data_IF_181377282782
#
_entry.id   IF_181377282782
#
_cell.length_a   1.000
_cell.length_b   1.000
_cell.length_c   1.000
_cell.angle_alpha   90.00
_cell.angle_beta   90.00
_cell.angle_gamma   90.00
#
_symmetry.space_group_name_H-M   'P 1'
#
loop_
_entity.id
_entity.type
_entity.pdbx_description
1 polymer ?
#
# COMPACT_ATOMS: atom_id res chain seq x y z
N UNK A 1 -16.16 -43.60 -27.68
CA UNK A 1 -15.77 -45.08 -27.78
C UNK A 1 -17.30 -46.24 -28.19
N UNK A 2 -16.96 -46.84 -29.14
CA UNK A 2 -18.17 -46.88 -29.86
C UNK A 2 -18.68 -48.26 -29.38
N UNK A 3 -19.95 -48.32 -28.95
CA UNK A 3 -20.57 -49.32 -28.57
C UNK A 3 -21.22 -50.00 -29.67
N UNK A 4 -20.23 -50.72 -30.67
CA UNK A 4 -20.15 -51.95 -31.49
C UNK A 4 -19.97 -53.01 -31.14
N UNK A 5 -20.71 -53.65 -29.86
CA UNK A 5 -20.89 -55.14 -29.81
C UNK A 5 -22.17 -55.80 -30.11
N UNK A 6 -22.39 -56.13 -31.19
CA UNK A 6 -23.94 -57.25 -31.70
C UNK A 6 -23.28 -58.50 -30.35
N UNK A 7 -24.78 -58.43 -29.55
CA UNK A 7 -24.99 -59.96 -28.59
C UNK A 7 -25.19 -60.79 -29.91
N UNK A 8 -24.77 -62.02 -30.18
CA UNK A 8 -25.40 -63.21 -31.02
C UNK A 8 -26.89 -63.68 -29.93
N UNK A 9 -28.00 -63.63 -30.18
CA UNK A 9 -29.42 -63.81 -29.79
C UNK A 9 -29.60 -65.32 -30.29
N UNK A 10 -28.98 -66.60 -29.67
CA UNK A 10 -29.04 -68.06 -30.26
C UNK A 10 -30.59 -68.33 -30.18
N UNK A 11 -30.74 -68.51 -31.66
CA UNK A 11 -32.24 -69.30 -32.01
C UNK A 11 -31.81 -70.58 -32.38
N UNK A 12 -31.85 -71.20 -31.46
CA UNK A 12 -31.44 -73.07 -31.23
C UNK A 12 -33.22 -73.26 -31.62
N UNK A 13 -33.69 -72.83 -33.17
CA UNK A 13 -34.44 -73.99 -33.63
C UNK A 13 -34.21 -74.87 -33.80
N UNK A 14 -35.25 -75.96 -32.68
CA UNK A 14 -35.00 -77.22 -32.50
C UNK A 14 -36.09 -77.73 -33.69
N UNK A 15 -34.90 -78.63 -34.33
CA UNK A 15 -35.69 -79.11 -35.65
C UNK A 15 -36.40 -80.68 -35.08
N UNK A 16 -37.89 -80.57 -35.10
CA UNK A 16 -38.92 -81.47 -34.47
C UNK A 16 -39.82 -80.97 -34.27
N UNK A 17 -41.24 -80.30 -35.12
CA UNK A 17 -42.34 -80.10 -35.05
C UNK A 17 -43.00 -79.49 -36.39
N UNK A 18 -42.88 -80.40 -37.56
CA UNK A 18 -43.63 -80.93 -38.87
C UNK A 18 -44.56 -81.44 -39.31
N UNK A 19 -45.27 -82.30 -38.47
CA UNK A 19 -45.87 -83.55 -38.13
C UNK A 19 -47.14 -83.49 -37.45
N UNK A 20 -47.29 -82.96 -36.52
CA UNK A 20 -48.97 -83.11 -36.29
C UNK A 20 -49.31 -81.58 -35.89
N UNK A 21 -50.45 -81.13 -36.86
CA UNK A 21 -51.38 -79.82 -36.22
C UNK A 21 -51.36 -79.83 -34.92
N UNK A 22 -51.18 -79.19 -34.40
CA UNK A 22 -51.75 -78.36 -33.04
C UNK A 22 -51.24 -77.01 -32.73
N UNK A 23 -50.73 -75.78 -33.82
CA UNK A 23 -49.87 -74.73 -32.78
C UNK A 23 -51.42 -74.43 -31.39
N UNK A 24 -50.53 -74.42 -30.57
CA UNK A 24 -51.39 -73.64 -29.59
C UNK A 24 -50.67 -71.91 -29.52
N UNK A 25 -51.09 -71.36 -30.05
CA UNK A 25 -50.97 -69.66 -30.36
C UNK A 25 -50.54 -69.14 -29.19
N UNK A 26 -50.99 -69.85 -27.71
CA UNK A 26 -50.29 -69.54 -26.35
C UNK A 26 -48.93 -69.42 -25.86
N UNK A 27 -48.23 -69.90 -26.31
CA UNK A 27 -46.50 -69.77 -25.95
C UNK A 27 -45.86 -68.46 -26.63
N UNK A 28 -46.24 -68.70 -28.22
CA UNK A 28 -45.28 -67.56 -28.97
C UNK A 28 -46.51 -66.03 -28.89
N UNK A 29 -47.41 -65.97 -28.73
CA UNK A 29 -48.14 -64.80 -27.93
C UNK A 29 -47.29 -64.37 -26.97
N UNK A 30 -47.36 -65.64 -25.39
CA UNK A 30 -46.57 -64.51 -24.44
C UNK A 30 -45.75 -64.36 -24.58
N UNK A 31 -44.15 -64.89 -25.56
CA UNK A 31 -43.37 -63.78 -25.27
C UNK A 31 -43.19 -63.36 -26.44
N UNK A 32 -44.00 -62.98 -27.53
CA UNK A 32 -44.24 -61.77 -28.14
C UNK A 32 -44.56 -60.69 -27.20
N UNK A 33 -45.60 -60.88 -26.39
CA UNK A 33 -46.05 -59.76 -25.06
C UNK A 33 -44.79 -59.74 -24.11
N UNK A 34 -44.04 -60.02 -23.98
CA UNK A 34 -43.04 -60.05 -23.25
C UNK A 34 -41.51 -59.19 -23.86
N UNK A 35 -41.50 -59.59 -24.83
CA UNK A 35 -40.55 -58.68 -26.40
C UNK A 35 -41.19 -57.04 -26.32
N UNK A 36 -42.54 -57.31 -26.03
CA UNK A 36 -42.96 -55.68 -26.60
C UNK A 36 -43.25 -55.30 -25.57
N UNK A 37 -43.68 -55.67 -23.90
CA UNK A 37 -43.11 -54.92 -22.77
C UNK A 37 -41.82 -54.91 -22.66
N UNK A 38 -41.10 -55.35 -22.87
CA UNK A 38 -39.61 -54.94 -22.48
C UNK A 38 -38.89 -53.97 -23.75
N UNK A 39 -39.75 -53.80 -25.07
CA UNK A 39 -39.80 -53.02 -25.57
C UNK A 39 -40.11 -51.85 -25.07
N UNK A 40 -41.34 -51.21 -24.43
CA UNK A 40 -41.71 -50.14 -23.61
C UNK A 40 -41.35 -49.81 -22.37
N UNK A 41 -39.77 -50.53 -21.86
CA UNK A 41 -39.34 -50.45 -20.33
C UNK A 41 -38.25 -49.86 -21.07
N UNK A 42 -37.32 -50.27 -22.37
CA UNK A 42 -36.90 -49.66 -22.89
C UNK A 42 -36.63 -48.84 -23.76
N UNK A 43 -37.27 -48.09 -24.32
CA UNK A 43 -38.06 -46.87 -24.63
C UNK A 43 -38.01 -46.14 -23.71
N UNK A 44 -39.00 -46.27 -22.34
CA UNK A 44 -38.91 -45.43 -21.11
C UNK A 44 -37.83 -45.26 -20.33
N UNK A 45 -36.78 -46.08 -20.48
CA UNK A 45 -35.40 -46.23 -20.03
C UNK A 45 -34.78 -44.71 -20.38
N UNK A 46 -34.94 -45.13 -22.24
CA UNK A 46 -33.88 -44.20 -22.93
C UNK A 46 -34.38 -42.64 -23.07
N UNK A 47 -35.98 -42.22 -22.64
CA UNK A 47 -36.43 -41.19 -22.84
C UNK A 47 -36.14 -40.36 -21.20
N UNK A 48 -36.13 -41.23 -19.99
CA UNK A 48 -35.50 -40.93 -18.79
C UNK A 48 -34.18 -40.13 -18.99
N UNK A 49 -33.00 -41.11 -19.31
CA UNK A 49 -32.04 -40.92 -19.66
C UNK A 49 -31.81 -39.70 -20.51
N UNK A 50 -32.25 -39.28 -21.41
CA UNK A 50 -32.39 -38.07 -22.06
C UNK A 50 -33.19 -36.85 -21.39
N UNK A 51 -33.94 -37.23 -20.14
CA UNK A 51 -34.42 -36.08 -19.08
C UNK A 51 -33.10 -35.77 -18.41
N UNK A 52 -32.74 -36.93 -18.07
CA UNK A 52 -31.98 -36.86 -16.87
C UNK A 52 -30.34 -36.23 -17.62
N UNK A 53 -30.59 -36.29 -18.50
CA UNK A 53 -28.52 -35.53 -19.54
C UNK A 53 -29.44 -34.08 -19.24
N UNK A 54 -30.37 -34.05 -19.87
CA UNK A 54 -31.13 -32.77 -19.68
C UNK A 54 -30.70 -31.80 -18.73
N UNK A 55 -31.63 -32.26 -17.61
CA UNK A 55 -30.85 -31.62 -16.08
C UNK A 55 -29.77 -31.76 -15.56
N UNK A 56 -29.00 -32.28 -16.17
CA UNK A 56 -27.26 -32.61 -15.98
C UNK A 56 -27.07 -30.87 -16.61
N UNK A 57 -27.02 -30.97 -17.87
CA UNK A 57 -26.79 -29.72 -18.60
C UNK A 57 -27.15 -28.41 -17.44
N UNK A 58 -28.58 -28.48 -17.31
CA UNK A 58 -29.11 -27.21 -16.94
C UNK A 58 -28.79 -26.78 -15.45
N UNK A 59 -28.57 -27.77 -14.57
CA UNK A 59 -27.80 -27.61 -13.32
C UNK A 59 -26.27 -27.20 -13.49
N UNK A 60 -25.63 -27.65 -14.49
CA UNK A 60 -23.53 -27.18 -14.89
C UNK A 60 -24.41 -25.84 -15.55
N UNK A 61 -25.46 -25.04 -16.02
CA UNK A 61 -25.22 -23.81 -16.26
C UNK A 61 -26.07 -22.92 -15.27
N UNK A 62 -26.90 -23.56 -14.10
CA UNK A 62 -27.29 -23.10 -13.16
C UNK A 62 -26.02 -22.74 -12.24
N UNK A 63 -25.12 -23.34 -12.17
CA UNK A 63 -23.54 -23.60 -11.50
C UNK A 63 -22.79 -22.69 -12.28
N UNK A 64 -22.68 -22.44 -12.91
CA UNK A 64 -22.13 -21.76 -13.95
C UNK A 64 -22.36 -19.99 -13.50
N UNK A 65 -23.87 -19.94 -13.55
CA UNK A 65 -24.47 -18.50 -13.38
C UNK A 65 -24.52 -18.44 -11.61
N UNK A 66 -24.45 -18.96 -11.12
CA UNK A 66 -24.01 -18.77 -9.56
C UNK A 66 -23.03 -18.52 -9.09
N UNK A 67 -21.75 -19.21 -10.28
CA UNK A 67 -20.11 -18.95 -9.59
C UNK A 67 -20.03 -17.12 -10.67
N UNK A 68 -20.53 -17.13 -11.80
CA UNK A 68 -20.61 -15.73 -12.09
C UNK A 68 -20.92 -14.60 -11.17
N UNK A 69 -21.91 -15.18 -10.73
CA UNK A 69 -23.10 -13.99 -9.77
C UNK A 69 -21.97 -13.98 -8.11
N UNK A 70 -21.56 -14.76 -7.60
CA UNK A 70 -20.49 -14.71 -6.52
C UNK A 70 -19.43 -13.79 -7.10
N UNK A 71 -18.89 -14.07 -8.26
CA UNK A 71 -17.63 -13.33 -8.71
C UNK A 71 -18.41 -11.68 -9.01
N UNK A 72 -19.34 -11.12 -9.00
CA UNK A 72 -19.85 -9.94 -9.67
C UNK A 72 -19.83 -9.81 -8.02
N UNK A 73 -20.50 -10.21 -6.75
CA UNK A 73 -20.71 -9.52 -5.74
C UNK A 73 -19.75 -9.32 -4.75
N UNK A 74 -18.28 -10.36 -4.88
CA UNK A 74 -17.34 -9.87 -4.75
C UNK A 74 -16.32 -8.94 -5.30
N UNK A 75 -16.65 -8.37 -6.80
CA UNK A 75 -16.25 -7.30 -6.92
C UNK A 75 -17.14 -5.78 -6.80
N UNK A 76 -18.11 -6.04 -6.06
CA UNK A 76 -18.52 -4.88 -5.72
C UNK A 76 -18.54 -4.80 -3.93
N UNK A 77 -18.41 -5.84 -3.54
CA UNK A 77 -17.83 -5.77 -1.93
C UNK A 77 -16.73 -4.77 -1.84
N UNK A 78 -15.65 -5.13 -3.12
CA UNK A 78 -13.94 -4.51 -2.69
C UNK A 78 -14.55 -3.55 -3.35
N UNK A 79 -15.40 -2.67 -4.39
CA UNK A 79 -16.08 -1.68 -4.57
C UNK A 79 -16.21 -0.65 -3.53
N UNK A 80 -17.35 -1.44 -2.57
CA UNK A 80 -17.94 -0.85 -1.33
C UNK A 80 -16.52 -0.33 -0.16
N UNK A 81 -15.72 -1.65 0.13
CA UNK A 81 -14.81 -0.95 0.64
C UNK A 81 -13.57 -0.06 0.06
N UNK A 82 -13.31 0.15 -1.13
CA UNK A 82 -12.43 1.33 -1.33
C UNK A 82 -13.19 2.41 -1.11
N UNK A 83 -14.79 3.17 -1.12
CA UNK A 83 -15.27 3.55 -0.96
C UNK A 83 -15.67 3.91 0.41
N UNK A 84 -15.95 3.08 1.11
CA UNK A 84 -15.67 3.70 2.75
C UNK A 84 -14.58 4.16 3.20
N UNK A 85 -13.52 3.23 2.18
CA UNK A 85 -12.08 3.83 3.05
C UNK A 85 -12.10 5.11 2.46
N UNK A 86 -12.35 5.64 0.96
CA UNK A 86 -12.62 7.09 0.68
C UNK A 86 -12.91 8.23 1.93
N UNK A 87 -14.40 7.62 1.64
CA UNK A 87 -15.58 8.48 2.78
C UNK A 87 -14.51 8.61 4.34
N UNK A 88 -14.12 8.07 4.84
CA UNK A 88 -13.10 7.72 6.10
C UNK A 88 -12.25 9.00 5.98
N UNK A 89 -11.31 8.51 4.97
CA UNK A 89 -10.48 9.96 4.53
C UNK A 89 -10.69 11.23 4.31
N UNK A 90 -11.74 11.84 3.46
CA UNK A 90 -12.54 12.83 3.39
C UNK A 90 -13.44 13.08 4.48
N UNK A 91 -13.71 12.29 5.88
CA UNK A 91 -14.46 12.68 6.91
C UNK A 91 -13.14 13.24 8.14
N UNK A 92 -11.86 12.51 7.71
CA UNK A 92 -10.56 12.81 8.57
C UNK A 92 -9.96 14.49 8.33
N UNK A 93 -10.14 14.47 6.80
CA UNK A 93 -10.07 15.65 6.62
C UNK A 93 -10.49 16.71 6.85
N UNK A 94 -11.57 16.50 6.89
CA UNK A 94 -12.57 17.66 7.21
C UNK A 94 -12.60 17.86 8.83
N UNK A 95 -12.15 17.12 9.40
CA UNK A 95 -12.30 17.25 10.81
C UNK A 95 -11.04 18.03 11.51
N UNK A 96 -9.77 17.51 10.37
CA UNK A 96 -8.90 18.43 10.29
C UNK A 96 -8.86 20.18 10.31
N UNK A 97 -9.51 20.12 9.27
CA UNK A 97 -9.72 21.53 8.83
C UNK A 97 -11.12 22.05 9.65
N UNK A 98 -11.85 22.08 10.51
CA UNK A 98 -12.51 22.22 11.24
C UNK A 98 -11.29 22.67 12.56
N UNK A 99 -10.58 21.26 13.29
CA UNK A 99 -10.00 21.91 14.26
C UNK A 99 -8.67 23.28 13.80
N UNK A 100 -8.74 23.24 12.66
CA UNK A 100 -7.62 24.64 12.13
C UNK A 100 -8.34 25.63 12.21
N UNK A 101 -9.95 25.78 11.62
CA UNK A 101 -10.85 26.70 12.09
C UNK A 101 -10.71 27.47 13.13
N UNK A 102 -10.83 26.18 14.42
CA UNK A 102 -10.89 26.42 15.62
C UNK A 102 -9.89 27.54 16.68
N UNK A 103 -8.88 26.92 15.77
CA UNK A 103 -7.80 27.89 16.43
C UNK A 103 -7.57 28.63 16.40
N UNK A 104 -8.02 29.00 15.04
CA UNK A 104 -7.69 30.43 13.72
C UNK A 104 -8.58 31.44 14.82
N UNK A 105 -9.53 31.05 15.11
CA UNK A 105 -10.94 31.59 15.60
C UNK A 105 -11.00 31.83 17.12
N UNK A 106 -10.02 30.93 18.05
CA UNK A 106 -9.77 31.60 19.64
C UNK A 106 -7.86 32.50 19.38
N UNK A 107 -7.32 31.93 18.23
CA UNK A 107 -6.64 33.59 18.18
C UNK A 107 -7.10 34.70 17.72
N UNK A 108 -8.18 34.51 16.85
CA UNK A 108 -8.73 36.40 16.35
C UNK A 108 -9.18 36.91 17.13
N UNK A 109 -10.21 35.85 18.70
CA UNK A 109 -10.64 36.47 19.70
C UNK A 109 -9.77 37.09 20.86
N UNK A 110 -8.67 36.26 20.68
CA UNK A 110 -7.76 36.81 21.40
C UNK A 110 -7.08 38.37 21.38
N UNK A 111 -6.81 38.12 19.65
CA UNK A 111 -6.53 39.59 19.45
C UNK A 111 -7.22 40.51 19.19
N UNK A 112 -8.88 40.32 19.17
CA UNK A 112 -9.91 41.23 19.57
C UNK A 112 -9.36 41.80 20.81
N UNK A 113 -9.53 40.97 22.47
CA UNK A 113 -9.52 40.55 23.31
C UNK A 113 -8.37 41.92 23.95
N UNK A 114 -6.99 41.67 23.16
CA UNK A 114 -6.22 42.19 23.23
C UNK A 114 -5.78 43.92 22.91
N UNK A 115 -6.45 44.42 21.47
CA UNK A 115 -7.03 44.83 20.93
C UNK A 115 -8.12 45.86 21.65
N UNK A 116 -8.68 45.49 22.33
CA UNK A 116 -10.19 46.07 23.16
C UNK A 116 -9.61 46.66 24.46
N UNK A 117 -8.10 46.02 25.44
CA UNK A 117 -7.66 46.23 26.44
C UNK A 117 -6.49 47.74 26.52
N UNK A 118 -6.18 47.78 25.18
CA UNK A 118 -5.12 48.48 25.01
C UNK A 118 -6.40 50.34 24.79
N UNK A 119 -6.18 50.78 25.74
CA UNK A 119 -7.02 51.85 25.94
C UNK A 119 -5.70 53.09 25.22
N UNK A 120 -6.36 53.52 24.16
CA UNK A 120 -5.22 55.18 23.73
C UNK A 120 -5.03 56.22 24.42
N UNK A 121 -4.40 56.94 25.23
CA UNK A 121 -4.38 58.35 25.25
C UNK A 121 -4.69 58.87 24.61
N UNK A 122 -5.72 59.84 24.13
CA UNK A 122 -6.05 60.83 23.59
C UNK A 122 -4.76 62.11 23.16
N UNK A 123 -3.90 61.11 22.66
CA UNK A 123 -3.55 62.92 21.59
C UNK A 123 -3.85 63.60 20.60
N UNK A 124 -4.07 65.11 20.63
CA UNK A 124 -4.92 65.91 20.58
C UNK A 124 -3.78 66.18 19.22
N UNK A 125 -4.34 66.33 17.96
CA UNK A 125 -4.26 66.70 16.35
C UNK A 125 -3.17 68.06 16.66
N UNK A 126 -1.38 67.85 16.37
CA UNK A 126 -0.69 68.75 15.76
C UNK A 126 0.00 68.40 14.62
N UNK A 127 -0.94 68.08 13.60
CA UNK A 127 -0.25 67.96 12.25
C UNK A 127 0.26 68.76 11.77
N UNK A 128 1.83 68.67 11.77
CA UNK A 128 3.02 69.57 10.58
C UNK A 128 4.28 68.86 10.94
N UNK A 129 4.43 68.42 9.57
CA UNK A 129 5.77 67.92 8.77
C UNK A 129 7.14 67.54 9.48
N UNK A 130 7.03 66.36 9.39
CA UNK A 130 8.37 65.60 9.31
C UNK A 130 8.88 64.11 8.23
N UNK A 131 9.30 64.36 7.43
CA UNK A 131 10.18 63.60 6.53
C UNK A 131 10.24 61.91 6.78
N UNK A 132 9.37 61.30 6.21
CA UNK A 132 9.63 59.62 5.66
C UNK A 132 11.04 59.80 5.80
N UNK A 133 11.65 58.94 6.87
CA UNK A 133 12.79 57.93 6.64
C UNK A 133 12.20 56.50 6.55
N UNK A 134 12.91 55.36 5.00
CA UNK A 134 12.94 54.52 5.01
C UNK A 134 13.07 53.70 5.95
N UNK A 135 12.23 53.19 7.16
CA UNK A 135 12.02 52.38 8.14
C UNK A 135 12.89 50.93 7.70
N UNK A 136 14.27 50.44 7.47
CA UNK A 136 14.74 49.63 7.31
C UNK A 136 14.37 48.26 8.51
N UNK A 137 13.05 47.92 8.27
CA UNK A 137 12.51 46.35 8.76
C UNK A 137 13.53 45.54 8.82
N UNK A 138 14.16 45.70 9.56
CA UNK A 138 15.29 44.49 9.70
C UNK A 138 14.52 42.92 9.32
N UNK A 139 14.70 42.27 8.61
CA UNK A 139 13.88 40.75 8.26
C UNK A 139 14.19 40.18 9.59
N UNK A 140 13.67 40.20 10.52
CA UNK A 140 13.23 39.16 11.90
C UNK A 140 12.95 37.48 11.25
N UNK A 141 13.21 37.10 10.07
CA UNK A 141 12.89 36.12 9.68
C UNK A 141 13.48 35.22 10.22
N UNK A 142 13.72 34.54 11.50
CA UNK A 142 14.32 33.08 11.71
C UNK A 142 14.08 32.27 10.64
N UNK A 143 14.89 31.55 10.07
CA UNK A 143 14.50 30.83 8.67
C UNK A 143 14.68 29.26 9.35
N UNK A 144 13.66 28.75 9.43
CA UNK A 144 14.04 27.35 9.84
C UNK A 144 14.26 26.51 9.31
N UNK A 145 15.76 26.08 8.76
CA UNK A 145 15.84 25.00 7.83
C UNK A 145 16.51 23.38 8.75
N UNK A 146 15.46 22.75 7.94
CA UNK A 146 15.66 21.43 7.91
C UNK A 146 16.43 20.75 7.21
N UNK A 147 17.35 20.03 7.73
CA UNK A 147 17.90 18.96 7.32
C UNK A 147 17.47 17.27 7.53
N UNK A 148 17.52 16.51 6.53
CA UNK A 148 16.70 15.44 6.40
C UNK A 148 17.91 14.45 5.29
N UNK A 149 18.52 13.36 6.61
CA UNK A 149 18.96 12.35 6.50
C UNK A 149 18.57 11.20 6.32
N UNK A 150 18.28 10.29 4.82
CA UNK A 150 18.17 9.30 4.80
C UNK A 150 19.19 8.03 5.07
N UNK A 151 18.74 6.95 6.12
CA UNK A 151 19.48 5.88 5.84
C UNK A 151 18.77 4.95 5.26
N UNK A 152 19.18 4.99 3.79
CA UNK A 152 18.55 4.23 2.38
C UNK A 152 18.28 2.62 3.09
N UNK A 153 19.75 2.02 3.58
CA UNK A 153 19.43 0.50 4.03
C UNK A 153 18.35 0.62 5.01
N UNK A 154 18.21 1.25 6.09
CA UNK A 154 17.39 0.79 7.11
C UNK A 154 16.11 1.31 6.79
N UNK A 155 16.02 2.45 5.69
CA UNK A 155 14.39 2.33 5.32
C UNK A 155 13.87 1.70 3.97
N UNK A 156 14.88 0.89 3.63
CA UNK A 156 14.39 -0.09 2.82
C UNK A 156 14.07 -1.46 3.43
N UNK A 157 14.79 -1.96 4.66
CA UNK A 157 14.55 -2.84 5.62
C UNK A 157 13.08 -2.63 5.93
N UNK A 158 13.00 -1.31 6.38
CA UNK A 158 11.32 -0.50 7.08
C UNK A 158 10.35 -0.54 5.89
N UNK A 159 10.56 -0.45 4.72
CA UNK A 159 9.48 -0.68 3.70
C UNK A 159 8.76 -1.82 3.40
N UNK A 160 10.16 -2.53 3.56
CA UNK A 160 10.10 -4.13 3.07
C UNK A 160 9.10 -4.34 4.29
N UNK A 161 9.17 -4.05 5.56
CA UNK A 161 8.38 -4.57 6.65
C UNK A 161 6.78 -3.87 6.44
N UNK A 162 6.89 -2.63 6.25
CA UNK A 162 5.37 -2.23 5.97
C UNK A 162 4.54 -2.16 4.84
N UNK A 163 4.96 -3.24 3.87
CA UNK A 163 4.74 -3.55 2.93
C UNK A 163 4.21 -2.70 1.49
N UNK A 164 4.91 -1.56 1.72
CA UNK A 164 4.99 -0.06 1.16
C UNK A 164 5.26 0.17 0.24
N UNK A 165 5.22 0.56 -1.15
CA UNK A 165 6.86 1.57 -1.80
C UNK A 165 6.53 2.83 -2.05
N UNK A 166 7.33 3.53 -1.86
CA UNK A 166 7.81 4.99 -1.11
C UNK A 166 7.35 5.43 -2.87
N UNK A 167 6.66 7.02 -2.03
CA UNK A 167 7.18 8.10 -3.58
C UNK A 167 7.76 9.44 -2.68
N UNK A 168 8.58 8.79 -3.61
CA UNK A 168 9.81 10.09 -2.72
C UNK A 168 9.79 11.60 -2.99
N UNK A 169 8.44 11.84 -4.00
CA UNK A 169 8.16 13.28 -3.72
C UNK A 169 7.47 13.66 -2.83
N UNK A 170 6.20 12.43 -2.57
CA UNK A 170 5.25 12.84 -1.35
C UNK A 170 5.89 12.50 0.05
N UNK A 171 7.24 11.87 0.20
CA UNK A 171 7.97 12.05 1.58
C UNK A 171 8.74 13.33 1.52
N UNK A 172 9.34 13.97 0.37
CA UNK A 172 10.17 15.53 0.21
C UNK A 172 8.78 16.43 0.93
N UNK A 173 7.59 16.14 0.30
CA UNK A 173 6.80 17.63 0.47
C UNK A 173 6.48 17.27 2.24
N UNK A 174 6.16 16.18 2.78
CA UNK A 174 5.59 15.73 3.87
C UNK A 174 6.91 16.31 4.65
N UNK A 175 7.95 16.02 4.78
CA UNK A 175 8.92 16.03 5.45
C UNK A 175 9.42 17.66 5.62
N UNK A 176 9.26 18.14 4.31
CA UNK A 176 9.73 19.81 3.77
C UNK A 176 8.66 20.81 5.04
N UNK A 177 7.16 20.26 5.55
CA UNK A 177 6.34 20.84 6.47
C UNK A 177 7.09 22.09 7.54
N UNK A 178 6.19 23.07 7.36
CA UNK A 178 6.49 24.04 8.26
C UNK A 178 8.51 24.41 8.15
N UNK A 179 9.16 24.00 7.32
CA UNK A 179 10.89 24.68 6.98
C UNK A 179 10.85 26.05 6.31
N UNK A 180 11.26 26.77 6.56
CA UNK A 180 11.55 28.07 5.25
C UNK A 180 12.78 27.08 4.42
N UNK A 181 13.30 26.47 4.72
CA UNK A 181 14.15 25.82 3.50
C UNK A 181 14.53 24.23 3.96
N UNK A 182 14.71 22.72 3.13
CA UNK A 182 14.37 21.77 3.04
C UNK A 182 15.82 20.96 2.72
N UNK A 183 16.61 20.36 3.60
CA UNK A 183 17.75 19.93 2.52
C UNK A 183 17.66 18.21 2.75
N UNK A 184 17.81 17.57 1.64
CA UNK A 184 17.46 15.77 1.56
C UNK A 184 18.76 15.01 1.45
N UNK A 185 19.59 14.36 1.85
CA UNK A 185 20.61 13.48 1.71
C UNK A 185 19.82 12.01 1.44
N UNK A 186 20.17 11.13 1.17
CA UNK A 186 20.22 9.79 0.59
C UNK A 186 21.31 8.64 0.57
N UNK A 187 21.54 8.20 1.58
CA UNK A 187 22.73 7.21 1.76
C UNK A 187 22.16 5.87 1.25
N UNK A 188 23.51 5.14 0.58
CA UNK A 188 22.89 4.04 -0.17
C UNK A 188 23.95 3.42 -0.52
N UNK A 189 24.01 2.42 -0.62
CA UNK A 189 25.08 1.20 -1.07
C UNK A 189 24.76 0.79 -2.97
N UNK A 190 25.65 1.15 -3.20
CA UNK A 190 26.07 1.00 -4.67
C UNK A 190 26.97 -0.24 -5.21
N UNK A 191 27.22 -1.15 -6.10
CA UNK A 191 27.92 -1.52 -6.61
C UNK A 191 28.57 -1.08 -7.58
N UNK A 192 29.64 -1.13 -8.14
CA UNK A 192 30.73 -0.53 -8.87
C UNK A 192 31.59 -1.42 -9.73
N UNK A 193 30.97 -1.85 -11.07
CA UNK A 193 30.47 -0.79 -11.86
C UNK A 193 28.64 -1.01 -11.26
N UNK A 194 27.98 0.65 -11.18
CA UNK A 194 26.39 0.13 -10.45
C UNK A 194 25.82 -0.18 -11.86
N UNK A 195 24.49 -0.74 -11.22
CA UNK A 195 23.59 -1.61 -12.24
C UNK A 195 22.98 -0.56 -13.15
N UNK A 196 21.93 -0.89 -13.97
CA UNK A 196 21.31 0.33 -14.87
C UNK A 196 19.25 0.84 -13.92
N UNK A 197 19.71 -0.55 -13.05
CA UNK A 197 18.47 0.09 -12.25
C UNK A 197 18.78 0.96 -11.13
N UNK A 198 19.96 1.03 -10.19
CA UNK A 198 20.74 1.83 -9.09
C UNK A 198 21.05 2.73 -10.26
N UNK A 199 21.29 3.25 -11.07
CA UNK A 199 21.44 4.56 -11.99
C UNK A 199 20.25 5.23 -12.23
N UNK A 200 19.18 4.75 -12.33
CA UNK A 200 17.86 5.01 -12.77
C UNK A 200 17.03 5.89 -11.42
N UNK A 201 17.59 4.73 -10.50
CA UNK A 201 17.11 5.37 -9.21
C UNK A 201 17.83 6.36 -8.69
N UNK A 202 18.57 6.38 -8.54
CA UNK A 202 20.17 7.79 -8.09
C UNK A 202 19.49 9.08 -9.03
N UNK A 203 19.59 8.86 -10.49
CA UNK A 203 19.02 10.05 -11.12
C UNK A 203 17.49 10.54 -10.93
N UNK A 204 16.37 9.75 -10.27
CA UNK A 204 15.07 10.08 -10.10
C UNK A 204 15.06 11.12 -8.74
N UNK A 205 16.00 10.32 -7.83
CA UNK A 205 16.05 11.17 -6.63
C UNK A 205 16.83 12.53 -6.71
N UNK A 206 17.78 12.46 -7.54
CA UNK A 206 18.76 13.34 -7.89
C UNK A 206 17.52 14.74 -8.69
N UNK A 207 16.83 13.99 -9.62
CA UNK A 207 15.88 14.97 -9.70
C UNK A 207 14.67 15.77 -9.16
N UNK A 208 14.12 14.66 -8.24
CA UNK A 208 13.37 15.34 -6.92
C UNK A 208 14.17 16.24 -5.64
N UNK A 209 16.26 16.52 -6.23
CA UNK A 209 16.67 17.28 -5.20
C UNK A 209 17.02 16.84 -3.95
N UNK A 210 17.16 15.62 -4.40
CA UNK A 210 18.27 14.70 -3.27
C UNK A 210 19.33 15.20 -3.59
N UNK A 211 20.09 15.32 -2.24
CA UNK A 211 21.78 14.36 -2.72
C UNK A 211 21.89 12.70 -2.24
N UNK A 212 22.44 12.32 -3.30
CA UNK A 212 22.71 10.77 -3.39
C UNK A 212 23.83 10.40 -2.90
N UNK A 213 24.19 9.66 -1.54
CA UNK A 213 25.77 9.36 -1.26
C UNK A 213 26.18 7.75 -1.79
N UNK A 214 26.04 7.42 -2.51
CA UNK A 214 26.57 5.98 -3.23
C UNK A 214 27.76 5.56 -2.31
N UNK A 215 28.04 4.52 -1.68
CA UNK A 215 28.74 3.81 -0.81
C UNK A 215 29.26 2.71 -1.43
N UNK A 216 30.24 1.86 -1.22
CA UNK A 216 30.72 0.96 -1.37
C UNK A 216 30.15 -0.78 -0.87
N UNK A 217 29.49 -1.43 -1.58
CA UNK A 217 28.51 -2.41 -0.90
C UNK A 217 29.91 -3.48 -1.00
N UNK A 218 30.37 -3.88 0.14
CA UNK A 218 31.16 -4.87 0.48
C UNK A 218 30.52 -6.60 0.82
N UNK A 219 31.07 -7.95 0.13
CA UNK A 219 30.72 -9.08 1.03
C UNK A 219 31.11 -8.58 2.47
N UNK A 220 29.61 -9.16 3.52
CA UNK A 220 30.04 -9.60 4.94
C UNK A 220 30.84 -10.94 5.14
N UNK A 221 32.13 -10.65 5.75
CA UNK A 221 33.33 -11.94 6.05
C UNK A 221 32.38 -13.25 6.49
N UNK A 222 31.27 -13.26 7.03
CA UNK A 222 30.44 -14.04 7.85
C UNK A 222 29.32 -14.57 7.45
N UNK A 223 28.77 -13.98 6.23
CA UNK A 223 27.48 -14.81 5.68
C UNK A 223 27.57 -14.35 4.30
N UNK A 224 26.70 -15.12 3.62
CA UNK A 224 26.24 -14.69 1.83
C UNK A 224 25.91 -13.84 1.92
N UNK A 225 25.76 -12.45 2.34
CA UNK A 225 25.01 -11.75 2.64
C UNK A 225 26.14 -10.35 2.17
N UNK A 226 25.46 -9.13 1.51
CA UNK A 226 26.47 -8.46 1.22
C UNK A 226 26.03 -6.87 2.33
N UNK A 227 27.24 -6.10 3.21
CA UNK A 227 26.92 -4.33 3.74
C UNK A 227 27.11 -3.46 3.14
N UNK A 228 26.54 -2.27 3.08
CA UNK A 228 27.24 -0.72 2.91
C UNK A 228 27.93 -0.39 3.82
N UNK A 229 29.37 -0.27 2.88
CA UNK A 229 30.67 -0.22 4.43
C UNK A 229 30.48 1.44 4.12
N UNK A 230 30.74 1.93 5.53
CA UNK A 230 30.72 3.18 5.56
C UNK A 230 29.73 4.67 5.59
N UNK A 231 28.43 3.28 5.81
CA UNK A 231 26.80 4.12 5.75
C UNK A 231 27.10 5.14 7.05
N UNK A 232 26.88 4.53 7.89
CA UNK A 232 26.54 5.28 9.47
C UNK A 232 27.66 6.28 9.78
N UNK A 233 28.79 5.91 9.50
CA UNK A 233 30.14 7.22 9.62
C UNK A 233 29.88 8.25 8.86
N UNK A 234 29.55 8.37 7.37
CA UNK A 234 29.13 9.28 6.73
C UNK A 234 28.42 10.11 7.10
N UNK A 235 27.15 9.68 7.57
CA UNK A 235 25.96 9.97 8.30
C UNK A 235 26.10 10.78 9.30
N UNK A 236 27.05 10.08 10.04
CA UNK A 236 27.23 11.13 11.28
C UNK A 236 28.50 12.54 10.69
N UNK A 237 29.39 12.12 10.06
CA UNK A 237 30.08 12.95 9.46
C UNK A 237 29.63 13.86 9.20
N UNK A 238 28.62 14.11 8.17
CA UNK A 238 27.56 15.23 7.27
C UNK A 238 26.64 15.93 8.07
N UNK A 239 26.06 14.99 9.34
CA UNK A 239 25.21 15.52 10.26
C UNK A 239 26.19 16.33 11.38
N UNK A 240 27.38 16.29 11.58
CA UNK A 240 28.18 16.51 12.71
C UNK A 240 29.13 18.16 11.75
N UNK A 241 29.05 18.14 10.39
CA UNK A 241 29.74 18.84 9.56
C UNK A 241 28.85 20.22 9.09
N UNK A 242 27.35 19.90 8.85
CA UNK A 242 26.28 20.72 8.22
C UNK A 242 25.86 21.03 9.43
N UNK A 243 24.89 20.74 10.27
CA UNK A 243 24.30 20.97 11.24
C UNK A 243 24.75 22.13 11.96
N UNK A 244 23.67 23.16 12.15
CA UNK A 244 24.26 24.47 12.63
C UNK A 244 23.29 24.88 13.93
N UNK A 245 23.51 25.62 14.68
CA UNK A 245 22.41 25.87 15.69
C UNK A 245 20.65 26.54 15.20
N UNK A 246 20.24 25.89 15.97
CA UNK A 246 18.41 26.34 15.60
C UNK A 246 18.16 25.31 14.03
N UNK A 247 18.89 24.71 13.54
CA UNK A 247 18.36 23.97 12.96
C UNK A 247 17.71 22.59 13.33
N UNK A 248 16.73 22.38 12.35
CA UNK A 248 15.90 21.05 12.76
C UNK A 248 16.55 19.63 11.71
N UNK A 249 16.66 18.63 12.53
CA UNK A 249 17.51 17.17 12.17
C UNK A 249 16.37 16.78 11.90
N UNK A 250 16.39 15.68 11.12
CA UNK A 250 15.29 14.72 10.87
C UNK A 250 16.32 13.53 10.16
N UNK A 251 16.46 12.61 11.00
CA UNK A 251 17.16 11.52 11.08
C UNK A 251 16.14 10.05 10.81
N UNK A 252 16.31 9.28 9.68
CA UNK A 252 15.04 8.92 8.95
C UNK A 252 16.26 7.13 8.99
N UNK A 253 16.13 6.85 10.07
CA UNK A 253 16.87 4.89 10.55
C UNK A 253 16.38 5.16 11.99
N UNK A 254 16.40 3.71 12.09
CA UNK A 254 16.04 3.24 13.77
C UNK A 254 17.24 2.51 14.32
N UNK A 255 18.66 3.13 13.96
CA UNK A 255 20.15 2.27 14.73
C UNK A 255 20.34 3.03 15.73
N UNK A 256 20.69 2.27 16.43
CA UNK A 256 20.97 2.97 18.10
C UNK A 256 22.75 3.49 17.88
N UNK A 257 23.23 3.57 16.76
CA UNK A 257 24.46 3.97 16.23
C UNK A 257 24.71 5.13 16.34
N UNK A 258 23.78 6.17 16.16
CA UNK A 258 23.67 7.20 15.88
C UNK A 258 23.42 8.09 17.38
N UNK A 259 23.02 7.23 18.34
CA UNK A 259 23.02 7.92 19.83
C UNK A 259 24.11 9.16 20.05
N UNK A 260 25.74 8.67 19.61
CA UNK A 260 26.49 9.99 20.10
C UNK A 260 26.17 10.90 19.28
N UNK A 261 26.13 10.98 17.83
CA UNK A 261 25.87 12.06 17.49
C UNK A 261 24.31 12.79 17.32
N UNK A 262 23.78 12.48 17.58
CA UNK A 262 22.39 12.93 18.05
C UNK A 262 22.85 14.03 19.41
N UNK A 263 23.00 13.24 20.79
CA UNK A 263 23.61 13.73 21.85
C UNK A 263 24.24 15.28 21.50
N UNK A 264 25.34 14.95 20.38
CA UNK A 264 26.27 16.71 20.45
C UNK A 264 25.74 17.48 19.01
N UNK A 265 24.24 16.63 18.47
CA UNK A 265 23.90 17.64 17.89
C UNK A 265 22.98 19.40 18.67
N UNK A 266 22.15 17.76 19.55
CA UNK A 266 21.49 18.43 20.61
C UNK A 266 22.09 19.21 21.84
N UNK A 267 23.66 18.72 22.33
CA UNK A 267 24.33 20.11 22.54
C UNK A 267 24.71 21.71 21.96
N UNK A 268 24.99 21.35 20.49
CA UNK A 268 24.68 22.61 19.72
C UNK A 268 23.75 23.14 19.18
N UNK A 269 23.05 22.72 20.31
CA UNK A 269 21.19 23.46 19.97
C UNK A 269 20.18 23.29 18.50
N UNK A 270 20.91 22.61 17.73
CA UNK A 270 19.72 21.74 16.90
C UNK A 270 18.68 20.62 17.72
N UNK A 271 17.36 20.82 17.02
CA UNK A 271 16.46 19.89 17.63
C UNK A 271 16.30 18.65 16.33
N UNK A 272 16.62 17.65 17.01
CA UNK A 272 16.58 15.92 16.05
C UNK A 272 15.29 15.16 16.31
N UNK A 273 14.73 14.77 15.73
CA UNK A 273 13.51 14.68 15.00
C UNK A 273 14.23 12.88 14.52
N UNK A 274 13.63 11.56 15.27
CA UNK A 274 14.14 10.64 14.40
C UNK A 274 13.09 9.97 13.78
N UNK A 275 13.00 9.45 12.56
CA UNK A 275 11.93 9.07 12.03
C UNK A 275 12.48 7.35 11.59
N UNK A 276 11.49 6.60 12.38
CA UNK A 276 11.78 4.81 12.21
C UNK A 276 10.62 4.11 12.09
N UNK A 277 10.37 2.80 11.73
CA UNK A 277 9.25 1.98 11.51
C UNK A 277 8.98 1.73 13.34
N UNK A 278 8.06 1.48 13.62
CA UNK A 278 7.55 0.88 15.16
C UNK A 278 8.06 -0.19 14.97
N UNK A 279 9.14 -0.72 16.51
CA UNK A 279 9.79 -2.34 16.18
C UNK A 279 10.78 -2.22 16.05
N UNK A 280 11.31 -0.87 14.71
CA UNK A 280 12.74 -0.93 14.04
C UNK A 280 13.23 -0.13 14.99
N UNK A 281 12.77 0.71 16.06
CA UNK A 281 13.53 1.78 16.45
C UNK A 281 14.52 1.61 18.07
N UNK A 282 15.60 1.48 17.90
CA UNK A 282 16.53 1.43 19.19
C UNK A 282 15.68 2.45 20.27
N UNK A 283 15.97 1.69 21.65
CA UNK A 283 15.38 2.48 22.79
C UNK A 283 16.41 3.54 23.02
N UNK A 284 17.71 3.51 23.08
CA UNK A 284 18.43 4.25 23.22
C UNK A 284 18.07 5.97 22.36
N UNK A 285 17.63 5.61 21.27
CA UNK A 285 17.43 6.42 20.17
C UNK A 285 15.43 7.06 20.64
N UNK A 286 15.08 6.41 20.93
CA UNK A 286 13.49 7.01 21.51
C UNK A 286 13.84 8.05 22.83
N UNK A 287 14.77 7.26 23.68
CA UNK A 287 14.90 8.05 24.87
C UNK A 287 15.79 9.52 24.64
N UNK A 288 16.63 9.49 23.74
CA UNK A 288 17.02 10.91 23.08
C UNK A 288 16.64 11.70 22.44
N UNK A 289 16.42 11.47 21.40
CA UNK A 289 15.10 12.25 20.56
C UNK A 289 14.98 13.05 21.24
N UNK A 290 14.48 14.43 20.86
CA UNK A 290 13.41 15.18 20.85
C UNK A 290 12.26 15.11 20.18
N UNK A 291 11.95 14.44 19.54
CA UNK A 291 10.87 13.89 18.55
C UNK A 291 10.73 12.90 17.99
N UNK A 292 9.69 11.71 17.24
CA UNK A 292 9.97 10.44 17.12
C UNK A 292 8.50 10.20 16.29
N UNK A 293 8.99 10.36 15.17
CA UNK A 293 7.38 10.24 14.09
C UNK A 293 7.89 8.81 13.33
N UNK A 294 6.37 7.85 13.72
CA UNK A 294 6.71 6.51 13.29
C UNK A 294 6.63 6.23 11.50
N UNK A 295 7.28 5.82 10.61
CA UNK A 295 6.96 5.51 9.48
C UNK A 295 5.55 4.77 9.23
N UNK A 296 4.95 4.12 9.88
CA UNK A 296 3.49 3.53 10.31
C UNK A 296 2.56 4.49 10.58
N UNK A 297 2.91 5.80 11.02
CA UNK A 297 1.48 6.84 11.05
C UNK A 297 1.77 7.76 9.59
N UNK A 298 2.30 8.01 9.20
CA UNK A 298 3.01 8.80 7.68
C UNK A 298 3.18 8.08 6.37
N UNK A 299 2.49 6.37 6.78
CA UNK A 299 2.76 5.47 5.56
C UNK A 299 2.03 5.88 4.73
N UNK A 300 0.62 6.69 4.74
CA UNK A 300 -0.38 6.49 4.04
C UNK A 300 -0.03 8.25 3.16
N UNK A 301 0.77 8.98 4.01
CA UNK A 301 0.97 10.16 3.01
C UNK A 301 2.40 10.27 2.24
N UNK A 302 3.01 9.11 2.14
CA UNK A 302 4.35 8.80 1.82
C UNK A 302 4.55 7.41 0.12
N UNK A 303 3.16 7.09 0.84
CA UNK A 303 3.11 5.72 -0.36
C UNK A 303 3.00 6.16 -1.23
N UNK A 304 3.52 5.26 -2.44
CA UNK A 304 2.79 5.69 -3.71
C UNK A 304 1.52 4.81 -4.35
N UNK A 305 0.44 6.01 -4.78
CA UNK A 305 -0.72 5.58 -5.21
C UNK A 305 -0.94 4.10 -6.55
N UNK A 306 -0.34 3.04 -5.90
CA UNK A 306 -0.67 1.95 -6.73
C UNK A 306 -2.54 1.85 -6.56
N UNK A 307 -2.92 2.57 -7.87
CA UNK A 307 -3.81 1.64 -8.62
C UNK A 307 -4.09 0.39 -9.08
N UNK A 308 -4.49 -0.59 -8.02
CA UNK A 308 -4.36 -1.61 -8.06
C UNK A 308 -4.92 -2.51 -9.50
N UNK A 309 -3.85 -2.22 -10.47
CA UNK A 309 -4.35 -2.87 -12.08
C UNK A 309 -3.91 -3.82 -11.91
N UNK A 310 -5.15 -4.64 -12.14
CA UNK A 310 -5.61 -6.13 -12.70
C UNK A 310 -4.28 -7.17 -12.47
N UNK A 311 -4.38 -8.08 -11.49
CA UNK A 311 -4.70 -9.63 -11.61
C UNK A 311 -5.90 -10.36 -11.59
#
# INVERSE_FOLDING_TARGET
MNLTQAFPIGIVASTVCLLTGTISKQPLLRGLGEIVTLGAISRKIIVNQKQLTLLIKDNTCLQAKLSDAECELNKLDKKVKVQNTCQRLYLSKINKLEHQQKVIAGNITQLQKKLENKTFPKYENNLNNSQKLPVKILPNTRTSVTRVYIDGNNLSFALDRLQIEVDYNALLIELSQYATATTFKYYTGAHFPMTEGQKRFINYLEGLHYEVIALPILPRPDSNTVKTVGDDVKIVVDMLGEVKQQDRVILLSGDGDFVPAIAELQRRGAEVTVIAKKGMLSQQLWEIADDVIFLDDIQYQIAKYTKLSAA
#
